data_IF_927040574053
#
_entry.id   IF_927040574053
#
_cell.length_a   1.000
_cell.length_b   1.000
_cell.length_c   1.000
_cell.angle_alpha   90.00
_cell.angle_beta   90.00
_cell.angle_gamma   90.00
#
_symmetry.space_group_name_H-M   'P 1'
#
loop_
_entity.id
_entity.type
_entity.pdbx_description
1 polymer ?
#
# COMPACT_ATOMS: atom_id res chain seq x y z
N UNK A 1 -2.95 12.84 -11.23
CA UNK A 1 -2.39 10.74 -11.74
C UNK A 1 -1.16 10.82 -11.20
N UNK A 2 -0.56 10.11 -10.16
CA UNK A 2 0.61 9.83 -10.05
C UNK A 2 1.50 9.61 -11.15
N UNK A 3 2.29 10.34 -12.03
CA UNK A 3 3.03 10.56 -13.10
C UNK A 3 3.99 9.13 -12.98
N UNK A 4 4.71 8.81 -12.09
CA UNK A 4 5.45 7.56 -12.38
C UNK A 4 5.01 6.72 -12.14
N UNK A 5 3.88 6.01 -11.62
CA UNK A 5 2.90 4.59 -11.60
C UNK A 5 2.27 4.74 -12.91
N UNK A 6 1.79 5.73 -13.64
CA UNK A 6 1.41 5.54 -14.84
C UNK A 6 2.00 5.21 -15.87
N UNK A 7 3.37 5.87 -16.22
CA UNK A 7 4.22 5.35 -17.03
C UNK A 7 4.50 4.07 -16.79
N UNK A 8 4.75 3.45 -15.83
CA UNK A 8 5.23 2.10 -15.80
C UNK A 8 3.79 1.24 -16.13
N UNK A 9 2.92 1.35 -15.59
CA UNK A 9 1.53 0.60 -16.19
C UNK A 9 1.08 0.90 -17.41
N UNK A 10 1.37 2.05 -18.26
CA UNK A 10 1.32 1.84 -19.53
C UNK A 10 2.42 0.70 -20.34
N UNK A 11 3.87 0.99 -19.70
CA UNK A 11 4.25 0.21 -20.25
C UNK A 11 4.38 -1.32 -19.92
N UNK A 12 3.67 -2.04 -19.10
CA UNK A 12 2.87 -3.38 -18.96
C UNK A 12 1.91 -3.76 -19.77
N UNK A 13 1.14 -2.84 -20.02
CA UNK A 13 -0.07 -3.16 -20.52
C UNK A 13 0.34 -3.06 -21.98
N UNK A 14 1.14 -2.99 -22.51
CA UNK A 14 1.64 -2.17 -24.29
C UNK A 14 2.41 -2.76 -24.77
N UNK A 15 3.65 -3.67 -23.60
CA UNK A 15 5.05 -4.24 -23.85
C UNK A 15 5.19 -5.84 -23.53
N UNK A 16 4.57 -5.55 -22.04
CA UNK A 16 4.82 -6.75 -21.20
C UNK A 16 3.69 -7.91 -21.31
N UNK A 17 2.77 -7.36 -20.84
CA UNK A 17 1.23 -7.90 -20.68
C UNK A 17 0.84 -9.45 -22.38
N UNK A 18 1.13 -8.63 -23.19
CA UNK A 18 0.93 -9.16 -24.62
C UNK A 18 1.78 -10.34 -25.06
N UNK A 19 3.03 -9.43 -24.33
CA UNK A 19 4.19 -11.14 -24.02
C UNK A 19 3.99 -11.84 -23.11
N UNK A 20 3.25 -12.04 -21.89
CA UNK A 20 2.78 -12.86 -21.27
C UNK A 20 1.90 -13.15 -21.21
N UNK A 21 0.85 -12.82 -22.11
CA UNK A 21 -0.44 -13.41 -22.86
C UNK A 21 -0.65 -15.11 -23.44
N UNK A 22 -0.80 -15.79 -22.63
CA UNK A 22 -0.68 -16.99 -23.46
C UNK A 22 -2.12 -17.58 -23.37
N UNK A 23 -3.10 -17.12 -22.97
CA UNK A 23 -4.48 -17.89 -23.32
C UNK A 23 -5.55 -16.27 -23.17
N UNK A 24 -6.56 -16.00 -23.53
CA UNK A 24 -7.34 -14.81 -22.97
C UNK A 24 -7.78 -14.87 -21.34
N UNK A 25 -7.38 -13.91 -20.81
CA UNK A 25 -7.58 -13.30 -19.69
C UNK A 25 -8.06 -12.23 -18.87
N UNK A 26 -8.87 -12.15 -18.00
CA UNK A 26 -9.79 -11.17 -17.27
C UNK A 26 -8.39 -10.46 -16.15
N UNK A 27 -7.35 -10.94 -16.03
CA UNK A 27 -6.38 -10.12 -15.23
C UNK A 27 -5.77 -9.09 -15.53
N UNK A 28 -5.50 -7.99 -15.11
CA UNK A 28 -5.15 -7.20 -15.72
C UNK A 28 -3.84 -7.90 -15.56
N UNK A 29 -3.13 -7.93 -14.59
CA UNK A 29 -1.62 -8.60 -13.90
C UNK A 29 -1.35 -9.87 -13.76
N UNK A 30 -0.67 -10.94 -14.99
CA UNK A 30 -0.16 -11.93 -14.80
C UNK A 30 0.54 -12.40 -14.30
N UNK A 31 0.72 -13.52 -13.70
CA UNK A 31 1.67 -14.08 -13.23
C UNK A 31 2.57 -14.65 -14.02
N UNK A 32 4.02 -14.81 -14.26
CA UNK A 32 5.06 -15.40 -15.11
C UNK A 32 4.63 -16.98 -15.12
N UNK A 33 4.32 -18.04 -15.95
CA UNK A 33 4.06 -18.96 -16.02
C UNK A 33 5.43 -19.98 -15.37
N UNK A 34 5.71 -20.09 -14.58
CA UNK A 34 6.86 -21.15 -14.05
C UNK A 34 6.22 -22.91 -14.18
N UNK A 35 6.09 -23.32 -15.77
CA UNK A 35 6.05 -24.32 -15.64
C UNK A 35 3.81 -24.53 -16.05
N UNK A 36 3.68 -23.39 -16.30
CA UNK A 36 2.44 -23.86 -16.88
C UNK A 36 2.17 -24.14 -18.15
N UNK A 37 1.19 -25.28 -18.82
CA UNK A 37 1.37 -25.60 -20.07
C UNK A 37 0.40 -24.37 -20.88
N UNK A 38 0.25 -24.08 -22.29
CA UNK A 38 -0.22 -23.79 -22.91
C UNK A 38 -1.57 -23.31 -22.88
N UNK A 39 -2.60 -25.13 -22.17
CA UNK A 39 -3.74 -24.80 -22.32
C UNK A 39 -4.35 -23.92 -20.78
N UNK A 40 -3.29 -23.75 -19.71
CA UNK A 40 -3.62 -23.35 -18.49
C UNK A 40 -4.51 -22.10 -18.27
N UNK A 41 -5.69 -21.88 -17.51
CA UNK A 41 -5.87 -20.53 -17.58
C UNK A 41 -5.12 -19.87 -16.69
N UNK A 42 -5.15 -18.41 -17.31
CA UNK A 42 -4.76 -17.33 -16.47
C UNK A 42 -5.03 -17.57 -15.30
N UNK A 43 -3.85 -17.76 -13.82
CA UNK A 43 -4.19 -17.49 -12.78
C UNK A 43 -3.90 -16.80 -11.69
N UNK A 44 -4.38 -16.20 -10.84
CA UNK A 44 -4.31 -15.15 -10.18
C UNK A 44 -2.04 -15.39 -9.64
N UNK A 45 -1.78 -13.91 -9.54
CA UNK A 45 -0.44 -13.90 -8.95
C UNK A 45 -0.46 -14.24 -7.60
N UNK A 46 -0.46 -15.46 -7.32
CA UNK A 46 -0.15 -15.35 -5.73
C UNK A 46 1.16 -15.02 -5.06
N UNK A 47 2.25 -14.97 -5.97
CA UNK A 47 3.65 -15.06 -5.14
C UNK A 47 3.95 -13.52 -5.07
N UNK A 48 3.36 -12.70 -5.87
CA UNK A 48 3.57 -11.14 -5.52
C UNK A 48 4.10 -10.44 -4.30
N UNK A 49 3.89 -11.21 -3.17
CA UNK A 49 4.37 -10.82 -1.87
C UNK A 49 5.92 -11.04 -1.71
N UNK A 50 5.84 -12.45 -2.06
CA UNK A 50 7.04 -12.77 -2.04
C UNK A 50 8.01 -12.59 -2.68
N UNK A 51 7.43 -12.19 -3.93
CA UNK A 51 8.43 -11.35 -4.94
C UNK A 51 9.15 -10.09 -4.50
N UNK A 52 8.30 -9.46 -3.70
CA UNK A 52 8.24 -7.68 -2.89
C UNK A 52 9.18 -8.42 -1.96
N UNK A 53 9.12 -9.41 -1.40
CA UNK A 53 9.62 -9.42 -0.01
C UNK A 53 11.26 -9.92 -0.48
N UNK A 54 11.60 -10.71 -1.59
CA UNK A 54 12.88 -10.89 -2.23
C UNK A 54 13.58 -9.29 -2.78
N UNK A 55 12.72 -9.10 -3.29
CA UNK A 55 13.06 -7.52 -4.02
C UNK A 55 13.49 -6.72 -2.90
N UNK A 56 13.09 -6.35 -2.16
CA UNK A 56 12.61 -5.47 -0.68
C UNK A 56 14.20 -5.53 -0.18
N UNK A 57 14.59 -7.41 0.49
CA UNK A 57 15.94 -7.54 1.00
C UNK A 57 17.08 -7.30 0.60
N UNK A 58 17.04 -7.34 -0.30
CA UNK A 58 18.29 -6.37 -1.45
C UNK A 58 18.49 -4.95 -0.68
N UNK A 59 17.46 -4.38 -0.88
CA UNK A 59 17.71 -3.05 -0.68
C UNK A 59 17.28 -2.19 0.37
N UNK A 60 16.86 -2.88 1.42
CA UNK A 60 17.03 -2.40 3.15
C UNK A 60 18.10 -3.40 3.59
N UNK A 61 18.65 -2.33 4.18
CA UNK A 61 19.53 -2.47 5.21
C UNK A 61 19.20 -3.52 6.45
N UNK A 62 20.13 -4.26 6.55
CA UNK A 62 19.45 -5.38 7.92
C UNK A 62 18.10 -5.92 8.01
N UNK A 63 17.56 -5.86 6.97
CA UNK A 63 16.22 -6.35 6.84
C UNK A 63 15.95 -7.79 5.80
N UNK A 64 15.40 -8.46 6.45
CA UNK A 64 14.68 -9.85 5.45
C UNK A 64 13.91 -9.12 4.50
N UNK A 65 13.49 -8.17 4.14
CA UNK A 65 12.78 -7.39 3.40
C UNK A 65 10.65 -7.72 3.97
N UNK A 66 9.77 -7.38 3.13
CA UNK A 66 8.96 -7.14 3.39
C UNK A 66 7.68 -6.99 2.27
N UNK A 67 6.52 -8.10 2.90
CA UNK A 67 5.68 -8.06 1.92
C UNK A 67 4.66 -6.87 1.13
N UNK A 68 3.72 -7.00 0.35
CA UNK A 68 2.63 -6.10 -0.45
C UNK A 68 1.90 -5.51 0.85
N UNK A 69 1.49 -5.74 1.97
CA UNK A 69 1.17 -5.67 2.80
C UNK A 69 1.54 -4.18 3.56
N UNK A 70 3.10 -4.60 3.27
CA UNK A 70 3.78 -3.39 4.54
C UNK A 70 3.38 -1.94 3.64
N UNK A 71 3.56 -2.15 2.36
CA UNK A 71 2.87 -0.94 1.30
C UNK A 71 1.48 -0.44 1.88
N UNK A 72 0.97 -1.10 1.89
CA UNK A 72 -0.51 -0.57 2.04
C UNK A 72 -0.24 0.17 4.05
N UNK A 73 0.64 -0.55 4.60
CA UNK A 73 0.81 0.03 6.27
C UNK A 73 1.34 1.49 5.53
N UNK A 74 2.29 1.43 5.16
CA UNK A 74 3.21 2.71 4.51
C UNK A 74 2.41 3.86 4.24
N UNK A 75 1.34 3.56 3.09
CA UNK A 75 0.40 5.02 2.69
C UNK A 75 -0.49 4.70 3.20
N UNK A 76 -1.24 4.17 4.53
CA UNK A 76 -2.10 4.45 5.41
C UNK A 76 -1.29 5.44 6.46
N UNK A 77 -0.55 5.06 7.12
CA UNK A 77 0.31 6.35 8.01
C UNK A 77 0.30 7.41 7.25
N UNK A 78 1.16 7.44 6.50
CA UNK A 78 1.36 8.64 5.31
C UNK A 78 0.55 9.74 5.29
N UNK A 79 -0.80 8.90 5.06
CA UNK A 79 -2.23 9.35 4.70
C UNK A 79 -2.83 10.30 5.96
N UNK A 80 -3.03 9.44 7.14
CA UNK A 80 -3.29 9.83 8.99
C UNK A 80 -2.66 10.62 9.03
N UNK A 81 -0.76 10.34 8.72
CA UNK A 81 -0.24 11.75 9.35
C UNK A 81 -0.14 13.03 8.86
N UNK A 82 -0.40 12.54 7.65
CA UNK A 82 -0.08 13.97 6.77
C UNK A 82 -1.27 14.94 7.44
N UNK A 83 -2.31 14.35 7.85
CA UNK A 83 -3.66 15.16 7.75
C UNK A 83 -3.65 15.53 9.34
N UNK A 84 -3.97 16.71 9.76
CA UNK A 84 -4.25 17.81 11.21
C UNK A 84 -5.44 16.73 11.49
N UNK A 85 -6.30 16.19 10.68
CA UNK A 85 -7.91 15.59 11.53
C UNK A 85 -7.70 14.21 10.98
N UNK A 86 -6.39 13.33 11.28
CA UNK A 86 -6.88 11.66 11.10
C UNK A 86 -7.46 11.32 9.99
N UNK A 87 -7.24 11.66 8.49
CA UNK A 87 -8.32 11.47 7.95
C UNK A 87 -8.48 9.31 7.44
N UNK A 88 -8.90 8.97 8.11
CA UNK A 88 -9.33 7.89 8.15
C UNK A 88 -10.17 7.60 6.91
N UNK A 89 -10.70 8.30 6.35
CA UNK A 89 -12.04 8.12 5.72
C UNK A 89 -11.18 8.13 3.62
N UNK A 90 -10.35 8.87 3.95
CA UNK A 90 -9.23 9.03 2.64
C UNK A 90 -8.05 7.93 2.43
N UNK A 91 -8.03 7.30 3.70
CA UNK A 91 -7.04 6.42 3.86
C UNK A 91 -8.03 5.36 3.39
N UNK A 92 -9.27 5.03 3.86
CA UNK A 92 -10.10 4.19 3.45
C UNK A 92 -10.40 3.84 2.11
N UNK A 93 -10.95 5.41 1.37
CA UNK A 93 -10.64 5.12 0.32
C UNK A 93 -9.47 4.68 -0.96
N UNK A 94 -8.24 5.29 -0.81
CA UNK A 94 -7.42 5.16 -1.42
C UNK A 94 -7.15 3.67 -0.79
N UNK A 95 -7.21 2.74 0.18
CA UNK A 95 -7.08 1.74 -0.14
C UNK A 95 -7.89 0.31 -0.15
N UNK A 96 -9.31 1.21 -0.58
CA UNK A 96 -10.25 0.52 -0.79
C UNK A 96 -10.81 -0.60 0.11
N UNK A 97 -10.74 0.18 1.73
CA UNK A 97 -11.24 -0.76 2.06
C UNK A 97 -12.57 -0.05 2.80
N UNK A 98 -12.66 -0.78 4.51
CA UNK A 98 -13.84 -0.29 5.33
C UNK A 98 -13.18 0.55 6.02
N UNK A 99 -13.80 1.73 6.29
CA UNK A 99 -12.96 2.65 7.25
C UNK A 99 -12.63 2.28 9.22
N UNK A 100 -13.98 1.36 9.22
CA UNK A 100 -13.56 0.45 10.63
C UNK A 100 -12.20 -0.16 10.63
N UNK A 101 -12.02 -0.75 9.82
CA UNK A 101 -11.09 -1.73 9.40
C UNK A 101 -9.68 -0.56 9.31
N UNK A 102 -9.54 0.66 8.86
CA UNK A 102 -8.65 1.33 9.04
C UNK A 102 -8.43 2.21 10.21
N UNK A 103 -9.50 2.18 10.70
CA UNK A 103 -9.56 2.82 12.66
C UNK A 103 -8.84 2.31 13.32
N UNK A 104 -9.50 0.66 13.02
CA UNK A 104 -8.91 -0.37 14.10
C UNK A 104 -7.42 -0.55 14.08
N UNK A 105 -6.77 -0.47 12.73
CA UNK A 105 -5.50 -0.54 12.60
C UNK A 105 -4.61 0.46 12.67
N UNK A 106 -4.96 1.66 12.68
CA UNK A 106 -4.53 2.62 12.74
C UNK A 106 -4.74 3.81 13.91
N UNK A 107 -5.78 4.19 14.59
CA UNK A 107 -5.97 4.53 15.68
C UNK A 107 -5.20 4.87 16.91
N UNK A 108 -4.50 4.14 16.89
CA UNK A 108 -3.15 4.00 17.59
C UNK A 108 -2.30 5.48 17.26
N UNK A 109 -2.04 5.94 15.88
CA UNK A 109 -1.07 6.84 15.06
C UNK A 109 -1.46 8.04 16.32
N UNK A 110 -2.76 8.00 16.68
CA UNK A 110 -2.97 9.17 17.37
C UNK A 110 -2.91 9.76 18.59
N UNK A 111 -2.21 8.61 19.65
CA UNK A 111 -2.04 8.74 21.01
C UNK A 111 -0.97 9.27 21.07
N UNK A 112 0.13 9.66 20.42
CA UNK A 112 1.44 10.47 20.17
C UNK A 112 1.22 11.98 20.10
N UNK A 113 -0.03 11.89 19.15
CA UNK A 113 -0.72 13.46 18.94
C UNK A 113 -1.59 13.74 19.99
N UNK A 114 -2.04 13.32 20.53
CA UNK A 114 -3.05 13.38 21.31
C UNK A 114 -2.46 13.83 22.73
N UNK A 115 -0.96 13.67 23.52
CA UNK A 115 -0.84 13.87 24.18
C UNK A 115 -0.16 15.40 24.00
N UNK A 116 0.61 15.80 22.57
CA UNK A 116 1.17 16.98 22.05
C UNK A 116 -0.15 17.79 21.97
N UNK A 117 -1.30 17.66 21.65
CA UNK A 117 -2.61 18.44 21.26
C UNK A 117 -2.78 18.46 22.58
N UNK A 118 -2.79 17.95 23.55
CA UNK A 118 -3.41 18.21 24.96
C UNK A 118 -2.18 19.13 25.63
N UNK A 119 -0.95 18.88 25.29
CA UNK A 119 0.50 19.77 26.07
C UNK A 119 0.00 21.59 25.47
N UNK A 120 -0.85 21.14 24.12
CA UNK A 120 -1.10 22.59 23.02
C UNK A 120 -2.25 23.35 23.83
N UNK A 121 -3.12 22.98 24.21
CA UNK A 121 -4.62 23.24 24.87
C UNK A 121 -4.32 23.81 26.13
N UNK A 122 -3.71 22.88 27.04
CA UNK A 122 -3.62 23.00 28.26
C UNK A 122 -2.10 24.03 28.43
N UNK A 123 -1.62 24.42 27.53
CA UNK A 123 -0.38 25.44 27.65
C UNK A 123 -1.11 26.60 26.69
N UNK A 124 -1.92 26.47 26.45
CA UNK A 124 -2.91 27.88 25.32
C UNK A 124 -3.78 28.28 26.73
N UNK A 125 -4.52 27.31 27.79
CA UNK A 125 -5.35 27.87 28.62
C UNK A 125 -4.54 28.27 30.25
N UNK A 126 -3.30 27.76 30.38
CA UNK A 126 -2.39 27.77 31.83
C UNK A 126 -1.86 29.45 31.48
N UNK A 127 -2.04 29.68 30.11
CA UNK A 127 -0.94 30.81 29.58
C UNK A 127 -2.26 32.31 30.09
N UNK A 128 -3.21 32.22 29.76
CA UNK A 128 -3.97 33.18 29.79
C UNK A 128 -4.70 32.68 31.60
N UNK A 129 -4.28 32.13 32.14
CA UNK A 129 -4.78 32.40 33.73
C UNK A 129 -3.35 33.43 34.27
#
# INVERSE_FOLDING_TARGET
MQQMAWSDLERYLKVYRPRMLRCDSDYVFLAGSHGSTVRDPALPWTDLSRRVEHLTAKYLWRCAGIGTHAFRHLVATAIIKASDLSDFKTAALVLNDRMSTVEKNYAHLRSSEGANRMTELLGATLRRM
#
